data_IF_778672301684
#
_entry.id   IF_778672301684
#
_cell.length_a   1.000
_cell.length_b   1.000
_cell.length_c   1.000
_cell.angle_alpha   90.00
_cell.angle_beta   90.00
_cell.angle_gamma   90.00
#
_symmetry.space_group_name_H-M   'P 1'
#
loop_
_entity.id
_entity.type
_entity.pdbx_description
1 polymer ?
#
# COMPACT_ATOMS: atom_id res chain seq x y z
N UNK A 1 8.30 14.58 -8.29
CA UNK A 1 8.55 13.74 -7.76
C UNK A 1 7.67 12.85 -7.85
N UNK A 2 6.69 12.31 -7.17
CA UNK A 2 5.43 10.85 -6.85
C UNK A 2 4.73 11.09 -8.26
N UNK A 3 4.72 12.40 -9.50
CA UNK A 3 3.77 12.38 -10.35
C UNK A 3 3.76 12.25 -11.68
N UNK A 4 5.69 12.38 -12.20
CA UNK A 4 6.10 12.05 -13.33
C UNK A 4 5.44 10.66 -13.72
N UNK A 5 5.23 9.94 -13.16
CA UNK A 5 4.35 8.91 -13.55
C UNK A 5 3.03 8.66 -13.90
N UNK A 6 2.48 9.55 -13.92
CA UNK A 6 1.02 9.39 -14.20
C UNK A 6 0.76 10.30 -15.26
N UNK A 7 1.08 9.73 -16.94
CA UNK A 7 0.66 10.24 -18.07
C UNK A 7 -0.61 9.65 -18.39
N UNK A 8 -1.89 9.79 -17.93
CA UNK A 8 -3.06 9.92 -18.04
C UNK A 8 -4.21 10.92 -18.36
N UNK A 9 -4.57 10.58 -19.79
CA UNK A 9 -5.08 11.38 -20.77
C UNK A 9 -5.81 12.66 -19.78
N UNK A 10 -6.06 13.98 -20.15
CA UNK A 10 -6.44 15.28 -19.87
C UNK A 10 -8.05 15.45 -19.24
N UNK A 11 -8.84 14.10 -19.33
CA UNK A 11 -10.06 14.03 -18.60
C UNK A 11 -10.22 13.84 -17.79
N UNK A 12 -9.21 13.19 -16.70
CA UNK A 12 -9.59 13.03 -15.53
C UNK A 12 -8.98 13.71 -14.61
N UNK A 13 -9.57 14.01 -13.26
CA UNK A 13 -9.32 14.91 -12.47
C UNK A 13 -8.75 13.64 -11.49
N UNK A 14 -7.59 14.01 -11.09
CA UNK A 14 -7.02 12.34 -9.84
C UNK A 14 -7.02 12.85 -8.47
N UNK A 15 -7.73 12.13 -7.23
CA UNK A 15 -7.29 11.90 -5.96
C UNK A 15 -6.61 10.63 -6.07
N UNK A 16 -5.17 11.28 -5.89
CA UNK A 16 -3.88 10.39 -5.24
C UNK A 16 -4.36 10.28 -3.83
N UNK A 17 -4.17 9.26 -3.09
CA UNK A 17 -4.24 8.76 -1.94
C UNK A 17 -3.03 7.99 -1.02
N UNK A 18 -2.22 9.13 -0.37
CA UNK A 18 -0.94 8.64 0.01
C UNK A 18 0.18 9.09 -0.69
N UNK A 19 0.80 10.32 0.30
CA UNK A 19 1.78 10.81 -0.11
C UNK A 19 2.92 10.61 1.58
N UNK A 20 4.06 10.67 1.70
CA UNK A 20 4.88 10.96 2.83
C UNK A 20 4.93 12.42 3.32
N UNK A 21 4.88 12.98 4.50
CA UNK A 21 5.43 13.87 5.10
C UNK A 21 6.61 13.75 5.56
N UNK A 22 8.29 12.98 5.03
CA UNK A 22 8.96 13.00 5.59
C UNK A 22 9.91 12.31 4.88
N UNK A 23 10.97 12.53 4.65
CA UNK A 23 12.20 11.97 4.21
C UNK A 23 12.80 11.30 5.00
N UNK A 24 12.55 10.25 4.98
CA UNK A 24 13.28 9.43 5.94
C UNK A 24 13.45 8.06 4.95
N UNK A 25 14.82 7.27 5.01
CA UNK A 25 15.47 6.43 3.93
C UNK A 25 14.96 4.83 4.33
N UNK A 26 14.16 4.71 5.23
CA UNK A 26 13.51 3.42 6.06
C UNK A 26 12.13 3.24 5.65
N UNK A 27 11.84 1.86 5.38
CA UNK A 27 10.72 1.72 4.52
C UNK A 27 9.68 1.64 5.75
N UNK A 28 10.01 1.79 6.91
CA UNK A 28 9.32 1.80 8.01
C UNK A 28 8.40 3.06 9.08
N UNK A 29 8.70 4.04 7.81
CA UNK A 29 7.67 5.71 7.76
C UNK A 29 6.98 5.49 6.73
N UNK A 30 6.80 4.60 5.74
CA UNK A 30 5.96 5.31 4.62
C UNK A 30 4.59 4.58 4.69
N UNK A 31 4.29 4.48 5.84
CA UNK A 31 2.89 4.54 6.24
C UNK A 31 2.15 4.83 7.21
N UNK A 32 3.18 5.59 8.15
CA UNK A 32 2.58 6.32 9.62
C UNK A 32 1.67 6.89 9.24
N UNK A 33 0.91 7.80 8.19
CA UNK A 33 -0.14 8.61 7.93
C UNK A 33 -0.55 8.48 7.03
N UNK A 34 -2.44 9.11 6.72
CA UNK A 34 -3.23 9.30 5.80
C UNK A 34 -2.55 10.52 4.96
N UNK A 35 -2.43 10.91 3.96
CA UNK A 35 -2.43 12.03 3.06
C UNK A 35 -2.86 12.26 1.59
N UNK A 36 -4.07 13.45 1.25
CA UNK A 36 -4.93 13.18 0.35
C UNK A 36 -4.02 14.28 -0.43
N UNK A 37 -4.10 14.28 -1.94
CA UNK A 37 -3.63 14.59 -2.75
C UNK A 37 -4.81 14.71 -3.89
N UNK A 38 -4.97 16.10 -4.44
CA UNK A 38 -5.89 16.01 -5.94
C UNK A 38 -4.92 16.47 -6.66
N UNK A 39 -4.81 16.01 -8.46
CA UNK A 39 -4.07 15.89 -9.24
C UNK A 39 -4.42 16.55 -10.12
N UNK A 40 -4.61 17.42 -10.94
CA UNK A 40 -4.83 18.03 -12.08
C UNK A 40 -4.64 17.68 -13.76
N UNK A 41 -3.15 17.75 -13.26
CA UNK A 41 -1.93 17.38 -14.45
C UNK A 41 -0.51 17.14 -13.62
N UNK A 42 0.17 16.61 -14.54
CA UNK A 42 1.74 16.32 -14.12
C UNK A 42 2.41 17.56 -13.05
N UNK A 43 2.56 18.72 -13.52
CA UNK A 43 2.59 20.04 -12.71
C UNK A 43 1.93 20.55 -11.62
N UNK A 44 0.65 20.23 -12.05
CA UNK A 44 -1.06 20.96 -11.02
C UNK A 44 -1.45 19.59 -9.91
N UNK A 45 -0.72 19.59 -8.34
CA UNK A 45 -0.96 18.92 -7.70
C UNK A 45 -1.60 19.76 -6.45
N UNK A 46 -2.17 19.19 -5.59
CA UNK A 46 -2.44 20.12 -4.22
C UNK A 46 -2.70 19.14 -3.14
N UNK A 47 -2.03 19.94 -1.82
CA UNK A 47 -2.68 18.63 -1.03
C UNK A 47 -3.07 19.24 0.00
N UNK A 48 -5.01 18.75 -0.36
CA UNK A 48 -6.44 18.71 -0.37
C UNK A 48 -6.75 18.62 1.43
N UNK A 49 -6.02 17.48 1.79
CA UNK A 49 -5.95 17.28 3.23
C UNK A 49 -4.99 15.67 3.74
N UNK A 50 -5.25 15.61 4.84
CA UNK A 50 -4.69 13.74 5.91
C UNK A 50 -5.42 13.81 6.92
N UNK A 51 -4.81 12.63 7.50
CA UNK A 51 -5.68 12.10 8.59
C UNK A 51 -3.98 11.48 9.54
N UNK A 52 -4.11 11.70 10.82
CA UNK A 52 -2.77 10.92 11.43
C UNK A 52 -3.21 9.94 11.79
N UNK A 53 -4.27 9.17 11.49
CA UNK A 53 -4.97 7.78 11.29
C UNK A 53 -4.71 7.19 10.52
N UNK A 54 -3.60 6.35 10.31
CA UNK A 54 -3.35 5.27 8.96
C UNK A 54 -2.60 3.84 9.57
N UNK A 55 -1.63 3.62 8.35
CA UNK A 55 -0.82 2.12 9.35
C UNK A 55 -0.23 2.34 10.61
N UNK A 56 0.36 3.22 10.45
CA UNK A 56 1.47 3.44 11.86
C UNK A 56 0.65 3.22 13.10
N UNK A 57 -0.86 3.73 12.92
CA UNK A 57 -1.79 3.50 13.74
C UNK A 57 -2.29 2.06 13.53
N UNK A 58 -2.76 1.35 13.06
CA UNK A 58 -2.90 0.07 12.69
C UNK A 58 -1.85 -0.63 13.44
N UNK A 59 -0.36 -0.05 13.30
CA UNK A 59 0.87 -0.81 13.66
C UNK A 59 0.56 -0.62 14.93
N UNK A 60 0.92 0.63 15.46
CA UNK A 60 1.15 0.84 17.04
C UNK A 60 0.22 0.62 17.55
N UNK A 61 -1.05 0.68 17.69
CA UNK A 61 -2.48 0.53 18.24
C UNK A 61 -2.57 -1.52 18.23
N UNK A 62 -2.19 -1.92 17.23
CA UNK A 62 -2.16 -3.09 16.92
C UNK A 62 -0.83 -4.30 17.87
N UNK A 63 0.22 -3.33 18.30
CA UNK A 63 1.27 -4.09 18.34
C UNK A 63 0.41 -3.70 20.27
N UNK A 64 -0.04 -2.92 20.92
CA UNK A 64 -0.34 -2.95 21.95
C UNK A 64 -1.32 -3.46 22.03
N UNK A 65 -2.22 -3.73 21.36
CA UNK A 65 -3.68 -5.12 21.42
C UNK A 65 -3.06 -6.31 21.48
N UNK A 66 -2.44 -6.67 20.59
CA UNK A 66 -2.08 -8.55 20.31
C UNK A 66 -0.81 -8.49 21.26
N UNK A 67 0.14 -7.67 21.33
CA UNK A 67 1.35 -7.83 21.57
C UNK A 67 2.00 -8.39 20.74
N UNK A 68 1.85 -8.46 19.25
CA UNK A 68 2.46 -8.21 18.06
C UNK A 68 3.32 -7.66 17.40
N UNK A 69 4.75 -7.42 16.94
CA UNK A 69 5.30 -6.77 16.40
C UNK A 69 5.63 -6.50 14.93
N UNK A 70 5.21 -7.27 14.64
CA UNK A 70 5.79 -7.85 12.87
C UNK A 70 4.34 -7.03 12.57
N UNK A 71 4.22 -5.96 11.67
CA UNK A 71 3.03 -5.71 10.37
C UNK A 71 2.50 -6.88 9.98
N UNK A 72 3.20 -7.75 8.98
CA UNK A 72 2.56 -9.11 8.48
C UNK A 72 1.94 -9.67 9.30
N UNK A 73 2.56 -10.14 10.51
CA UNK A 73 1.57 -10.94 11.59
C UNK A 73 0.51 -10.57 12.08
N UNK A 74 0.27 -9.20 12.00
CA UNK A 74 -1.22 -8.85 12.78
C UNK A 74 -1.50 -8.55 11.61
N UNK A 75 -1.66 -8.58 10.21
CA UNK A 75 -2.13 -8.28 9.28
C UNK A 75 -2.88 -10.06 9.47
N UNK A 76 -1.93 -10.90 9.51
CA UNK A 76 -2.56 -12.10 9.54
C UNK A 76 -3.34 -12.32 10.41
N UNK A 77 -3.43 -12.19 11.76
CA UNK A 77 -4.36 -12.39 12.88
C UNK A 77 -5.46 -11.23 12.80
N UNK A 78 -5.81 -10.71 11.76
CA UNK A 78 -6.87 -9.52 11.40
C UNK A 78 -7.50 -10.81 10.32
N UNK A 79 -6.35 -11.48 9.58
CA UNK A 79 -7.13 -12.19 8.46
C UNK A 79 -7.84 -13.09 9.05
N UNK A 80 -7.68 -13.73 10.41
CA UNK A 80 -8.59 -14.95 10.87
C UNK A 80 -9.67 -14.70 11.66
N UNK A 81 -9.97 -12.88 12.21
CA UNK A 81 -10.61 -12.81 13.66
C UNK A 81 -11.76 -12.28 12.89
N UNK A 82 -12.91 -12.46 13.40
CA UNK A 82 -14.14 -11.86 13.51
C UNK A 82 -14.60 -10.23 13.89
N UNK A 83 -14.84 -9.08 13.50
CA UNK A 83 -14.79 -8.14 14.02
C UNK A 83 -16.06 -7.99 15.01
N UNK A 84 -17.11 -8.41 14.57
CA UNK A 84 -18.11 -8.45 14.75
C UNK A 84 -18.84 -8.99 16.28
N UNK A 85 -17.55 -9.72 16.89
CA UNK A 85 -17.12 -10.01 18.44
C UNK A 85 -17.09 -8.49 19.46
N UNK A 86 -16.07 -7.53 18.55
CA UNK A 86 -15.80 -6.81 19.52
C UNK A 86 -16.76 -5.67 19.02
N UNK A 87 -16.49 -4.65 17.78
CA UNK A 87 -17.73 -4.01 17.18
C UNK A 87 -18.73 -4.37 17.52
N UNK A 88 -19.57 -3.11 17.84
CA UNK A 88 -20.96 -2.76 18.00
C UNK A 88 -21.74 -2.24 16.77
N UNK A 89 -22.74 -3.37 16.41
CA UNK A 89 -23.60 -2.76 14.87
C UNK A 89 -24.43 -2.64 15.21
N UNK A 90 -25.45 -1.97 13.80
CA UNK A 90 -26.13 -1.51 14.07
C UNK A 90 -27.41 -2.13 14.69
N UNK A 91 -27.59 -3.70 14.65
CA UNK A 91 -28.41 -4.33 14.93
C UNK A 91 -28.19 -4.81 16.33
N UNK A 92 -27.39 -4.26 17.05
CA UNK A 92 -26.78 -4.56 18.49
C UNK A 92 -27.21 -3.39 19.35
N UNK A 93 -27.85 -2.54 18.51
CA UNK A 93 -28.82 -1.35 18.81
C UNK A 93 -29.61 -1.34 19.17
N UNK A 94 -30.34 -1.31 18.00
CA UNK A 94 -31.64 -1.28 16.74
C UNK A 94 -32.41 -2.61 16.93
N UNK A 95 -31.84 -3.31 17.33
CA UNK A 95 -32.39 -5.11 17.04
C UNK A 95 -32.68 -5.29 15.41
N UNK A 96 -31.92 -5.00 14.61
CA UNK A 96 -32.29 -5.30 13.22
C UNK A 96 -30.91 -4.16 12.47
N UNK A 97 -31.92 -3.79 11.02
CA UNK A 97 -31.73 -3.13 9.91
C UNK A 97 -32.18 -1.81 10.69
N UNK A 98 -32.05 -0.61 10.58
CA UNK A 98 -32.68 0.72 10.64
C UNK A 98 -33.12 1.35 9.31
N UNK A 99 -34.44 0.63 8.86
CA UNK A 99 -34.60 1.44 7.54
C UNK A 99 -34.87 3.12 7.36
N UNK A 100 -35.30 3.72 8.12
CA UNK A 100 -35.71 5.16 8.10
C UNK A 100 -33.54 6.16 7.71
N UNK A 101 -33.12 5.27 7.88
CA UNK A 101 -31.67 6.00 7.96
C UNK A 101 -30.91 5.27 6.82
N UNK A 102 -31.85 4.10 6.46
CA UNK A 102 -31.33 3.00 5.14
C UNK A 102 -29.38 2.28 5.94
N UNK A 103 -29.95 2.06 7.07
CA UNK A 103 -28.10 1.77 7.88
C UNK A 103 -28.82 0.28 7.63
N UNK A 104 -27.90 -0.45 7.25
CA UNK A 104 -28.17 -2.11 7.22
C UNK A 104 -28.15 -2.56 9.03
N UNK A 105 -28.05 -3.92 9.21
CA UNK A 105 -27.89 -4.30 10.46
C UNK A 105 -26.68 -4.72 10.75
N UNK A 106 -25.93 -5.29 9.57
CA UNK A 106 -23.98 -5.96 10.08
C UNK A 106 -23.34 -4.32 9.56
N UNK A 107 -23.62 -3.19 9.54
CA UNK A 107 -23.05 -1.95 9.60
C UNK A 107 -22.51 -2.28 10.78
N UNK A 108 -20.99 -1.14 10.70
CA UNK A 108 -20.09 -1.25 12.12
C UNK A 108 -20.83 0.25 12.63
N UNK A 109 -21.65 0.33 13.84
CA UNK A 109 -22.02 1.51 14.57
C UNK A 109 -21.23 2.24 15.53
N UNK A 110 -20.06 0.90 16.12
CA UNK A 110 -18.90 1.77 16.60
C UNK A 110 -18.77 0.59 16.82
N UNK A 111 -16.70 1.45 16.66
CA UNK A 111 -15.63 0.10 16.70
C UNK A 111 -15.61 -0.09 18.09
N UNK A 112 -14.86 -1.37 18.53
CA UNK A 112 -14.30 -1.62 19.77
C UNK A 112 -15.57 -1.32 21.07
N UNK A 113 -16.45 -1.31 20.26
CA UNK A 113 -18.01 -0.46 21.21
C UNK A 113 -18.48 -1.47 22.61
N UNK A 114 -18.51 -2.67 21.81
CA UNK A 114 -18.64 -4.06 22.70
C UNK A 114 -17.73 -4.06 23.95
N UNK A 115 -16.71 -3.52 23.41
CA UNK A 115 -15.15 -3.53 24.65
C UNK A 115 -15.52 -2.96 25.28
N UNK A 116 -16.03 -1.84 25.47
CA UNK A 116 -16.59 -0.73 27.10
C UNK A 116 -17.77 -1.67 27.71
N UNK A 117 -18.46 -2.72 27.48
CA UNK A 117 -19.95 -2.70 28.11
C UNK A 117 -19.81 -4.90 28.22
N UNK A 118 -19.08 -5.49 27.99
CA UNK A 118 -18.37 -6.81 27.85
C UNK A 118 -17.40 -7.39 29.42
N UNK A 119 -17.91 -7.88 29.84
CA UNK A 119 -17.32 -8.49 30.91
C UNK A 119 -16.25 -9.60 30.29
N UNK A 120 -15.98 -9.68 28.86
CA UNK A 120 -14.79 -10.68 28.33
C UNK A 120 -13.70 -10.50 28.12
N UNK A 121 -12.54 -11.06 27.69
CA UNK A 121 -11.48 -11.11 27.03
C UNK A 121 -11.94 -11.64 25.35
N UNK A 122 -11.50 -10.32 24.78
CA UNK A 122 -11.33 -10.70 23.25
C UNK A 122 -10.09 -11.12 22.63
N UNK A 123 -10.10 -12.20 21.78
CA UNK A 123 -9.19 -13.06 20.92
C UNK A 123 -8.53 -11.34 19.84
N UNK A 124 -7.30 -11.88 19.97
CA UNK A 124 -6.11 -10.94 19.62
C UNK A 124 -6.41 -10.67 18.40
N UNK A 125 -6.59 -11.99 17.41
CA UNK A 125 -7.55 -11.97 16.05
C UNK A 125 -8.56 -10.84 15.57
N UNK A 126 -9.57 -11.06 16.70
CA UNK A 126 -10.70 -10.04 16.84
C UNK A 126 -10.76 -8.85 17.04
N UNK A 127 -9.47 -8.32 17.94
CA UNK A 127 -9.20 -7.16 18.23
C UNK A 127 -8.29 -6.31 16.53
N UNK A 128 -7.06 -7.60 16.06
CA UNK A 128 -6.82 -7.27 15.11
C UNK A 128 -7.63 -6.85 13.76
N UNK A 129 -9.04 -7.72 13.10
CA UNK A 129 -9.67 -7.43 12.47
C UNK A 129 -10.27 -5.69 12.98
N UNK A 130 -10.81 -6.14 14.20
CA UNK A 130 -11.74 -4.60 14.20
C UNK A 130 -11.28 -3.24 14.07
N UNK A 131 -9.79 -3.44 14.55
CA UNK A 131 -8.66 -2.65 13.87
C UNK A 131 -8.79 -1.94 12.96
N UNK A 132 -8.08 -3.00 12.05
CA UNK A 132 -7.98 -2.99 10.37
C UNK A 132 -9.47 -2.34 9.58
N UNK A 133 -10.40 -3.08 9.60
CA UNK A 133 -11.78 -1.96 9.74
C UNK A 133 -11.95 -0.61 10.45
N UNK A 134 -11.89 -0.41 10.89
CA UNK A 134 -11.48 0.69 11.61
C UNK A 134 -10.88 1.90 11.34
N UNK A 135 -9.52 1.18 10.62
CA UNK A 135 -8.81 2.30 9.77
C UNK A 135 -9.18 2.50 8.31
N UNK A 136 -9.65 0.85 7.58
CA UNK A 136 -9.79 0.97 6.59
C UNK A 136 -11.28 1.93 6.55
N UNK A 137 -12.13 1.98 6.98
CA UNK A 137 -13.17 2.51 6.82
C UNK A 137 -13.36 3.96 7.19
N UNK A 138 -12.24 4.16 8.08
CA UNK A 138 -11.65 5.96 7.68
C UNK A 138 -11.68 6.71 6.71
N UNK A 139 -10.35 5.79 6.06
CA UNK A 139 -9.94 6.00 4.87
C UNK A 139 -10.67 6.04 4.12
N UNK A 140 -11.56 4.92 3.78
CA UNK A 140 -12.56 5.21 2.62
C UNK A 140 -13.54 6.19 2.74
N UNK A 141 -13.92 6.67 4.41
CA UNK A 141 -14.70 7.47 4.47
C UNK A 141 -14.68 8.99 4.09
N UNK A 142 -13.19 9.53 4.69
CA UNK A 142 -12.36 10.57 3.96
C UNK A 142 -12.05 10.46 2.20
N UNK A 143 -11.97 9.35 1.74
CA UNK A 143 -11.34 9.63 0.28
C UNK A 143 -12.58 9.50 -0.56
N UNK A 144 -13.33 9.25 0.18
CA UNK A 144 -15.09 9.43 -0.31
C UNK A 144 -15.70 10.79 -0.13
N UNK A 145 -15.35 11.52 0.50
CA UNK A 145 -15.67 12.89 0.95
C UNK A 145 -14.96 14.03 0.63
N UNK A 146 -13.58 13.48 0.27
CA UNK A 146 -12.83 13.98 -0.12
C UNK A 146 -13.33 14.46 -2.12
N UNK A 147 -13.46 12.95 -2.54
CA UNK A 147 -13.67 13.07 -3.55
C UNK A 147 -14.77 13.37 -4.32
N UNK A 148 -16.30 13.85 -3.40
CA UNK A 148 -17.32 14.47 -3.64
C UNK A 148 -16.96 15.67 -3.40
N UNK A 149 -16.15 16.30 -2.49
CA UNK A 149 -16.23 17.94 -1.97
C UNK A 149 -15.64 17.88 -4.02
N UNK A 150 -14.48 17.90 -4.52
CA UNK A 150 -13.80 18.16 -5.24
C UNK A 150 -14.24 17.51 -6.79
N UNK A 151 -15.63 16.76 -6.66
CA UNK A 151 -16.32 16.24 -7.59
C UNK A 151 -14.71 15.37 -8.77
N UNK A 152 -14.79 14.19 -8.02
CA UNK A 152 -13.79 13.48 -8.79
C UNK A 152 -14.63 12.16 -8.26
N UNK A 153 -14.29 11.47 -10.08
CA UNK A 153 -14.78 9.67 -10.20
C UNK A 153 -14.01 8.81 -9.97
N UNK A 154 -12.73 9.13 -9.80
CA UNK A 154 -11.73 8.54 -9.54
C UNK A 154 -10.56 8.78 -8.04
N UNK A 155 -10.18 7.62 -7.23
CA UNK A 155 -9.01 7.32 -6.25
C UNK A 155 -8.10 6.59 -6.19
N UNK A 156 -7.14 6.82 -6.17
CA UNK A 156 -6.12 6.04 -6.31
C UNK A 156 -5.40 5.94 -4.76
N UNK A 157 -4.84 4.46 -4.37
CA UNK A 157 -4.50 4.39 -3.33
C UNK A 157 -3.07 3.94 -3.33
N UNK A 158 -2.19 4.42 -2.81
CA UNK A 158 -0.62 3.73 -2.82
C UNK A 158 -0.37 3.53 -1.93
N UNK A 159 0.55 3.77 -1.25
CA UNK A 159 1.46 3.42 0.25
C UNK A 159 1.21 1.57 0.75
N UNK A 160 2.36 1.85 1.79
CA UNK A 160 2.37 0.78 2.46
C UNK A 160 1.59 0.18 2.98
N UNK A 161 0.29 0.66 3.52
CA UNK A 161 -0.58 -0.10 4.47
C UNK A 161 -1.10 -0.57 3.53
N UNK A 162 -1.35 -1.01 2.85
CA UNK A 162 -2.24 -2.06 1.68
C UNK A 162 -1.77 -3.01 1.12
N UNK A 163 -0.33 -3.13 0.94
CA UNK A 163 0.45 -4.36 0.35
C UNK A 163 -0.19 -5.09 -0.38
N UNK A 164 -0.72 -5.21 -1.54
CA UNK A 164 -1.87 -5.74 -2.30
C UNK A 164 -2.39 -6.53 -1.13
N UNK A 165 -2.88 -6.53 -0.04
CA UNK A 165 -3.77 -7.72 0.99
C UNK A 165 -5.17 -7.44 0.48
N UNK A 166 -5.72 -8.38 -0.09
CA UNK A 166 -6.80 -8.10 -0.56
C UNK A 166 -7.81 -7.92 0.62
N UNK A 167 -7.73 -8.01 1.46
CA UNK A 167 -8.68 -7.77 2.79
C UNK A 167 -9.03 -6.47 2.78
N UNK A 168 -7.74 -5.48 3.18
CA UNK A 168 -7.61 -4.50 2.80
C UNK A 168 -8.05 -3.67 1.66
N UNK A 169 -8.02 -3.95 0.68
CA UNK A 169 -8.24 -3.57 -0.88
C UNK A 169 -9.88 -3.78 -0.69
N UNK A 170 -10.47 -4.35 -0.79
CA UNK A 170 -11.88 -5.17 -0.77
C UNK A 170 -12.36 -4.04 0.66
N UNK A 171 -12.07 -4.00 1.86
CA UNK A 171 -12.87 -3.22 2.82
C UNK A 171 -13.19 -1.88 2.26
N UNK A 172 -11.70 -0.71 1.93
CA UNK A 172 -11.71 0.07 0.70
C UNK A 172 -12.49 0.23 -0.15
N UNK A 173 -12.63 -0.60 -0.96
CA UNK A 173 -13.39 -0.43 -1.97
C UNK A 173 -14.97 -0.77 -1.73
N UNK A 174 -15.16 -1.34 -0.51
CA UNK A 174 -16.76 -1.75 -0.20
C UNK A 174 -17.08 -0.72 0.49
N UNK A 175 -16.25 0.50 1.32
CA UNK A 175 -16.75 1.76 2.29
C UNK A 175 -16.84 2.56 1.16
N UNK A 176 -15.96 2.56 -0.16
CA UNK A 176 -16.35 3.91 -1.39
C UNK A 176 -17.24 3.69 -2.08
N UNK A 177 -17.69 2.57 -2.33
CA UNK A 177 -19.07 1.98 -2.99
C UNK A 177 -20.19 2.48 -2.27
N UNK A 178 -20.17 1.91 -1.09
CA UNK A 178 -21.32 2.21 0.28
C UNK A 178 -21.35 3.39 0.08
N UNK A 179 -20.76 4.74 0.38
CA UNK A 179 -20.74 6.31 0.67
C UNK A 179 -21.22 6.90 -1.27
N UNK A 180 -20.76 6.22 -1.95
CA UNK A 180 -20.33 6.72 -3.44
C UNK A 180 -21.28 6.55 -4.14
N UNK A 181 -22.34 4.95 -3.96
CA UNK A 181 -23.56 4.15 -4.81
C UNK A 181 -22.92 3.91 -6.07
N UNK A 182 -21.33 3.91 -6.05
CA UNK A 182 -20.66 3.51 -7.28
C UNK A 182 -20.75 4.57 -8.10
N UNK A 183 -20.52 5.87 -7.83
CA UNK A 183 -19.84 7.07 -8.59
C UNK A 183 -18.89 7.38 -8.56
N UNK A 184 -18.10 6.69 -7.37
CA UNK A 184 -16.51 6.45 -7.43
C UNK A 184 -15.93 5.66 -7.25
N UNK A 185 -14.71 5.50 -7.83
CA UNK A 185 -14.15 4.07 -8.53
C UNK A 185 -13.03 4.43 -7.82
N UNK A 186 -12.89 3.24 -6.69
CA UNK A 186 -11.14 2.83 -5.82
C UNK A 186 -10.48 2.21 -6.70
N UNK A 187 -9.56 2.33 -6.91
CA UNK A 187 -8.28 2.07 -7.92
C UNK A 187 -6.71 1.96 -7.14
N UNK A 188 -6.13 0.44 -7.18
CA UNK A 188 -5.00 0.32 -6.35
C UNK A 188 -3.94 0.07 -7.44
N UNK A 189 -2.39 0.52 -6.92
CA UNK A 189 -1.64 0.34 -7.81
C UNK A 189 -0.58 -0.74 -7.18
N UNK A 190 0.16 -1.27 -8.31
CA UNK A 190 0.55 -2.16 -8.01
C UNK A 190 1.95 -2.32 -7.20
N UNK A 191 2.76 -1.10 -7.64
CA UNK A 191 3.67 -0.41 -7.36
C UNK A 191 3.30 0.83 -5.87
N UNK A 192 1.92 0.33 -5.25
CA UNK A 192 2.00 1.39 -4.80
C UNK A 192 3.16 1.87 -3.35
N UNK A 193 3.70 1.13 -2.53
CA UNK A 193 4.66 1.90 -1.94
C UNK A 193 5.71 2.65 -2.77
N UNK A 194 6.33 2.08 -4.03
CA UNK A 194 7.22 2.87 -4.76
C UNK A 194 7.68 3.94 -5.33
N UNK A 195 6.06 5.00 -5.19
CA UNK A 195 5.80 5.93 -6.62
C UNK A 195 6.85 6.91 -5.70
N UNK A 196 7.01 6.76 -4.84
CA UNK A 196 8.34 8.25 -4.43
C UNK A 196 9.37 7.90 -4.81
N UNK A 197 10.09 6.53 -4.79
CA UNK A 197 11.56 6.48 -5.31
C UNK A 197 11.98 6.40 -6.83
N UNK A 198 10.21 5.83 -7.41
CA UNK A 198 10.15 5.83 -8.92
C UNK A 198 10.47 7.18 -9.40
N UNK A 199 9.72 8.07 -8.39
CA UNK A 199 9.38 9.57 -8.79
C UNK A 199 10.62 10.52 -8.82
N UNK A 200 11.70 9.93 -7.99
CA UNK A 200 12.85 10.29 -7.46
C UNK A 200 13.97 10.20 -8.64
N UNK A 201 13.75 8.85 -8.97
CA UNK A 201 14.43 8.08 -10.10
C UNK A 201 14.23 8.91 -11.17
N UNK A 202 13.39 9.04 -11.65
CA UNK A 202 12.36 9.25 -12.91
C UNK A 202 13.02 11.11 -13.03
N UNK A 203 12.93 11.87 -11.90
CA UNK A 203 13.28 12.92 -11.96
C UNK A 203 14.98 12.93 -12.02
N UNK A 204 16.22 12.21 -11.73
CA UNK A 204 17.35 12.33 -12.15
C UNK A 204 17.46 11.88 -13.56
N UNK A 205 16.49 10.64 -13.94
CA UNK A 205 17.28 10.00 -15.20
C UNK A 205 16.83 11.26 -16.38
N UNK A 206 15.76 12.63 -15.90
CA UNK A 206 15.51 13.62 -16.60
C UNK A 206 16.50 14.71 -16.80
N UNK A 207 17.45 14.58 -16.13
CA UNK A 207 18.45 15.65 -15.79
C UNK A 207 19.49 15.08 -16.68
N UNK A 208 20.00 13.80 -16.55
CA UNK A 208 20.47 13.10 -18.42
C UNK A 208 19.65 13.23 -19.48
N UNK A 209 18.85 13.24 -19.49
CA UNK A 209 17.83 13.20 -21.18
C UNK A 209 16.34 13.79 -20.93
N UNK A 210 15.72 15.12 -21.05
CA UNK A 210 14.90 15.52 -20.93
C UNK A 210 13.97 14.50 -22.24
N UNK A 211 12.59 14.11 -21.53
CA UNK A 211 11.68 13.73 -22.10
C UNK A 211 11.85 12.32 -23.19
N UNK A 212 12.83 11.84 -22.07
CA UNK A 212 12.56 10.32 -23.00
C UNK A 212 12.44 9.09 -22.14
N UNK A 213 11.73 9.09 -21.01
CA UNK A 213 11.80 8.38 -19.65
C UNK A 213 10.14 8.39 -19.38
N UNK A 214 9.62 7.71 -18.77
CA UNK A 214 8.01 7.92 -18.51
C UNK A 214 7.81 6.37 -17.90
N UNK A 215 6.91 6.60 -17.09
CA UNK A 215 6.62 5.52 -15.97
C UNK A 215 4.95 4.87 -16.55
N UNK A 216 4.85 3.37 -17.08
CA UNK A 216 3.54 3.07 -16.88
C UNK A 216 3.37 2.18 -15.73
N UNK A 217 2.27 2.47 -15.35
CA UNK A 217 1.66 1.73 -14.01
C UNK A 217 0.47 1.07 -14.17
N UNK A 218 0.71 0.08 -13.61
CA UNK A 218 -0.27 -1.31 -13.70
C UNK A 218 -1.60 -1.51 -12.38
N UNK A 219 -2.61 -1.34 -12.53
CA UNK A 219 -3.70 -1.73 -11.29
C UNK A 219 -3.31 -3.01 -10.57
N UNK A 220 -3.39 -2.99 -9.32
CA UNK A 220 -3.44 -3.89 -8.61
C UNK A 220 -4.84 -5.45 -8.44
N UNK A 221 -4.72 -6.35 -9.19
CA UNK A 221 -6.06 -7.24 -8.77
C UNK A 221 -5.97 -7.31 -10.18
N UNK A 222 -5.85 -6.54 -11.35
CA UNK A 222 -5.84 -6.86 -12.50
C UNK A 222 -5.65 -8.30 -13.41
N UNK A 223 -7.01 -9.25 -13.08
CA UNK A 223 -6.35 -10.58 -13.70
C UNK A 223 -6.44 -11.06 -14.74
N UNK A 224 -5.98 -10.45 -15.74
CA UNK A 224 -5.91 -10.83 -17.39
C UNK A 224 -4.12 -10.52 -17.46
N UNK A 225 -3.43 -9.96 -16.50
CA UNK A 225 -2.00 -9.71 -16.64
C UNK A 225 -1.15 -10.35 -15.62
N UNK A 226 -1.43 -11.29 -15.23
CA UNK A 226 0.06 -12.19 -14.86
C UNK A 226 1.32 -11.73 -16.38
N UNK A 227 2.14 -10.55 -15.29
CA UNK A 227 3.34 -10.53 -16.50
C UNK A 227 3.88 -11.86 -17.16
N UNK A 228 3.82 -11.88 -18.61
CA UNK A 228 4.46 -12.72 -19.34
C UNK A 228 5.82 -13.07 -19.26
N UNK A 229 6.06 -13.89 -18.38
CA UNK A 229 7.69 -13.85 -18.14
C UNK A 229 8.57 -13.91 -19.76
N UNK A 230 9.25 -12.77 -19.32
CA UNK A 230 9.83 -12.42 -20.89
C UNK A 230 10.51 -13.48 -21.40
N UNK A 231 10.58 -13.86 -22.61
CA UNK A 231 10.97 -15.01 -23.02
C UNK A 231 12.53 -15.25 -22.85
N UNK A 232 12.76 -16.58 -22.53
CA UNK A 232 14.15 -16.82 -22.12
C UNK A 232 14.84 -16.52 -22.75
N UNK A 233 15.12 -15.64 -23.43
CA UNK A 233 16.12 -14.75 -24.89
C UNK A 233 16.15 -13.39 -24.54
N UNK A 234 17.03 -12.53 -24.18
CA UNK A 234 17.66 -10.80 -24.07
C UNK A 234 17.81 -10.62 -25.62
N UNK A 235 16.58 -10.94 -26.33
CA UNK A 235 17.44 -10.54 -27.53
C UNK A 235 16.39 -8.94 -27.99
N UNK A 236 17.14 -7.88 -27.69
CA UNK A 236 16.90 -6.79 -28.06
C UNK A 236 15.22 -6.18 -28.00
N UNK A 237 14.62 -6.12 -27.38
CA UNK A 237 13.83 -4.86 -26.37
C UNK A 237 14.28 -3.51 -27.64
N UNK A 238 13.92 -3.23 -28.10
CA UNK A 238 14.60 -2.08 -28.66
C UNK A 238 14.30 -0.77 -27.86
N UNK A 239 14.93 0.34 -27.57
CA UNK A 239 15.45 1.16 -25.97
C UNK A 239 14.09 1.86 -26.02
N UNK A 240 12.93 1.27 -25.67
CA UNK A 240 11.09 2.37 -25.91
C UNK A 240 12.05 3.24 -24.32
N UNK A 241 11.16 4.14 -24.60
CA UNK A 241 11.67 5.29 -23.08
C UNK A 241 10.18 4.75 -22.05
N UNK A 242 9.61 4.24 -22.32
CA UNK A 242 8.58 3.69 -21.24
C UNK A 242 9.12 2.42 -20.17
N UNK A 243 9.15 2.92 -19.06
CA UNK A 243 9.51 1.73 -17.64
C UNK A 243 8.00 1.21 -17.41
N UNK A 244 7.90 -0.23 -16.99
CA UNK A 244 6.40 -0.50 -16.83
C UNK A 244 6.65 -1.45 -15.91
N UNK A 245 8.23 -1.88 -15.59
CA UNK A 245 8.36 -3.11 -14.64
C UNK A 245 9.96 -2.86 -13.71
N UNK A 246 9.62 -3.30 -12.77
CA UNK A 246 11.05 -2.89 -12.22
C UNK A 246 11.63 -4.46 -12.17
N UNK A 247 13.08 -4.15 -11.95
CA UNK A 247 14.14 -5.09 -12.60
C UNK A 247 13.50 -6.52 -11.56
N UNK A 248 13.44 -6.00 -10.41
CA UNK A 248 12.87 -7.38 -9.19
C UNK A 248 11.57 -8.05 -9.39
N UNK A 249 10.50 -7.76 -10.66
CA UNK A 249 9.83 -8.17 -11.28
C UNK A 249 9.95 -9.04 -12.37
N UNK A 250 11.35 -9.21 -12.87
CA UNK A 250 11.99 -9.86 -13.76
C UNK A 250 12.29 -11.04 -13.13
N UNK A 251 12.37 -11.41 -12.15
CA UNK A 251 13.09 -12.48 -11.60
C UNK A 251 12.10 -13.09 -10.75
N UNK A 252 11.42 -13.88 -11.82
CA UNK A 252 10.98 -15.56 -11.77
C UNK A 252 12.09 -16.29 -11.65
N UNK A 253 13.40 -16.50 -11.23
CA UNK A 253 14.07 -17.49 -11.02
C UNK A 253 14.27 -18.48 -9.59
N UNK A 254 14.05 -19.79 -9.84
CA UNK A 254 14.00 -20.45 -8.66
C UNK A 254 15.32 -19.85 -8.30
N UNK A 255 15.65 -19.82 -6.96
CA UNK A 255 16.81 -19.94 -6.52
C UNK A 255 17.53 -20.91 -6.30
N UNK A 256 18.21 -21.42 -7.31
CA UNK A 256 19.23 -22.62 -7.30
C UNK A 256 20.18 -22.04 -6.75
N UNK A 257 21.40 -23.21 -6.20
CA UNK A 257 22.57 -23.14 -5.79
C UNK A 257 23.38 -22.41 -6.53
N UNK A 258 24.54 -22.16 -6.47
CA UNK A 258 25.63 -21.49 -7.45
C UNK A 258 26.06 -22.13 -8.24
N UNK A 259 26.18 -22.46 -9.51
CA UNK A 259 26.77 -23.49 -10.70
C UNK A 259 28.04 -23.46 -10.06
N UNK A 260 28.92 -22.68 -9.45
CA UNK A 260 30.04 -22.75 -9.32
C UNK A 260 30.55 -23.46 -7.83
N UNK A 261 29.36 -23.99 -6.90
CA UNK A 261 29.35 -24.52 -5.44
C UNK A 261 30.07 -25.66 -5.70
N UNK A 262 31.35 -25.98 -5.08
CA UNK A 262 31.70 -27.92 -4.62
C UNK A 262 31.27 -28.39 -4.25
N UNK A 263 30.16 -28.15 -3.61
CA UNK A 263 29.41 -28.82 -2.83
C UNK A 263 28.12 -28.35 -2.64
N UNK A 264 26.90 -28.43 -3.17
CA UNK A 264 25.47 -27.97 -3.08
C UNK A 264 25.00 -27.58 -1.80
N UNK A 265 25.23 -29.44 -1.14
CA UNK A 265 25.03 -29.79 0.50
C UNK A 265 25.40 -29.40 1.36
N UNK A 266 26.64 -28.29 1.40
CA UNK A 266 26.84 -27.64 2.29
C UNK A 266 27.06 -25.76 2.48
N UNK A 267 26.51 -25.80 1.40
CA UNK A 267 26.23 -23.74 1.09
C UNK A 267 24.64 -23.55 1.84
N UNK A 268 24.95 -22.88 2.44
CA UNK A 268 23.64 -22.48 3.67
C UNK A 268 23.50 -20.45 2.71
N UNK A 269 22.59 -20.38 2.22
CA UNK A 269 22.75 -19.06 1.56
C UNK A 269 22.52 -18.38 2.54
N UNK A 270 23.33 -17.08 2.25
CA UNK A 270 22.94 -16.24 3.30
C UNK A 270 21.56 -15.24 3.60
N UNK A 271 20.93 -15.88 3.96
CA UNK A 271 19.28 -15.31 3.85
C UNK A 271 19.43 -14.13 4.70
N UNK A 272 19.74 -13.13 5.07
CA UNK A 272 20.19 -12.22 5.73
C UNK A 272 18.65 -10.91 5.42
N UNK A 273 17.70 -11.03 6.63
CA UNK A 273 16.62 -10.11 6.96
C UNK A 273 17.21 -8.75 7.03
N UNK A 274 17.89 -8.26 6.06
CA UNK A 274 18.53 -6.87 6.55
C UNK A 274 17.70 -5.80 7.27
N UNK A 275 15.93 -6.22 7.77
CA UNK A 275 15.37 -5.27 8.36
C UNK A 275 15.80 -5.67 10.00
N UNK A 276 15.89 -6.73 10.16
CA UNK A 276 16.24 -7.67 11.23
C UNK A 276 18.06 -7.16 12.05
N UNK A 277 18.81 -7.64 11.07
CA UNK A 277 20.40 -7.62 11.09
C UNK A 277 20.65 -6.60 10.69
N UNK A 278 21.01 -4.98 11.98
CA UNK A 278 21.52 -4.10 11.44
C UNK A 278 22.56 -4.08 11.33
N UNK A 279 23.81 -4.56 11.75
CA UNK A 279 25.11 -4.76 11.44
C UNK A 279 25.15 -5.14 9.92
N UNK A 280 24.84 -6.14 9.57
CA UNK A 280 24.44 -6.69 8.13
C UNK A 280 24.21 -5.78 7.06
N UNK A 281 23.08 -4.84 7.68
CA UNK A 281 22.73 -3.81 6.59
C UNK A 281 23.66 -2.80 7.08
N UNK A 282 24.26 -2.04 7.67
CA UNK A 282 25.54 -0.85 7.52
C UNK A 282 26.55 -1.38 6.86
N UNK A 283 27.00 -2.72 7.03
CA UNK A 283 28.07 -3.55 5.88
C UNK A 283 27.52 -2.92 4.38
N UNK A 284 26.47 -3.86 4.12
CA UNK A 284 26.07 -3.56 2.68
C UNK A 284 25.50 -2.27 2.03
N UNK A 285 25.47 -1.51 2.70
CA UNK A 285 25.00 0.05 2.53
C UNK A 285 26.28 0.81 2.45
N UNK A 286 27.17 0.59 3.16
CA UNK A 286 28.90 0.77 2.81
C UNK A 286 29.18 0.60 1.73
N UNK A 287 29.05 -1.04 0.75
CA UNK A 287 29.41 -1.52 -0.02
C UNK A 287 28.41 -1.08 -0.90
N UNK A 288 27.24 -0.75 -0.88
CA UNK A 288 26.86 0.14 -2.08
C UNK A 288 27.38 1.57 -2.30
N UNK A 289 27.52 2.08 -1.43
CA UNK A 289 28.42 3.70 -1.30
C UNK A 289 29.47 3.94 -1.80
N UNK A 290 30.46 3.11 -1.43
CA UNK A 290 31.84 2.32 -2.09
C UNK A 290 31.59 2.31 -3.57
N UNK A 291 30.66 1.37 -4.07
CA UNK A 291 30.31 0.93 -5.95
C UNK A 291 29.97 2.19 -6.44
N UNK A 292 29.44 3.56 -5.64
CA UNK A 292 28.92 4.67 -6.14
C UNK A 292 29.89 5.62 -6.47
N UNK A 293 30.97 5.58 -5.76
CA UNK A 293 31.84 6.21 -5.53
C UNK A 293 32.89 5.74 -6.81
N UNK A 294 32.99 4.87 -6.99
CA UNK A 294 33.49 3.87 -8.16
C UNK A 294 32.86 4.05 -9.60
N UNK A 295 32.00 4.73 -9.85
CA UNK A 295 31.00 4.78 -11.37
C UNK A 295 31.98 6.49 -11.10
N UNK A 296 32.06 7.23 -10.71
CA UNK A 296 32.28 8.70 -11.24
C UNK A 296 34.00 9.30 -11.56
N UNK A 297 34.71 8.29 -11.76
CA UNK A 297 35.85 8.57 -12.73
C UNK A 297 36.08 7.96 -14.01
#
# INVERSE_FOLDING_TARGET
>A
FVLSAFKQSEQDRVCIILKNLLVAFDSFFSSLCFCLQQVESEDKFERIGGSSIGGGTFWGLGALLTKTKRFDELLQLASKGQHSSVDMLVKDIYGGSYGYLGLTGDLIASSFGKSATADKEFSKEDMAKSLLHMISNDIGQLACLYARLHNLSRVYFGGFFIRGHPLTMHTITYSINFFTKGEVQALFLRHEGYLGAIGAFLKGAEEDNPNQYSWGENYAGSSGLMSVSPDMYPMQRARSGTFDMLEMDRLDRQLVNLPLLQEPSSYIPDTVDLTEDAPAREYWLFCFEDALDGVGK
#
